data_IF_195449871931
#
_entry.id   IF_195449871931
#
_cell.length_a   1.000
_cell.length_b   1.000
_cell.length_c   1.000
_cell.angle_alpha   90.00
_cell.angle_beta   90.00
_cell.angle_gamma   90.00
#
_symmetry.space_group_name_H-M   'P 1'
#
loop_
_entity.id
_entity.type
_entity.pdbx_description
1 polymer ?
#
# COMPACT_ATOMS: atom_id res chain seq x y z
N UNK A 1 -0.55 29.44 2.28
CA UNK A 1 -0.03 28.65 2.20
C UNK A 1 1.50 28.44 1.27
N UNK A 2 2.41 28.24 1.93
CA UNK A 2 3.93 28.03 1.04
C UNK A 2 3.76 27.64 -0.04
N UNK A 3 3.55 27.41 -1.00
CA UNK A 3 4.00 26.21 -2.14
C UNK A 3 5.23 25.81 -2.02
N UNK A 4 5.19 24.18 -1.47
CA UNK A 4 6.18 23.85 -1.16
C UNK A 4 6.26 23.32 -2.96
N UNK A 5 7.25 24.06 -3.23
CA UNK A 5 8.07 23.27 -4.59
C UNK A 5 8.58 21.56 -4.69
N UNK A 6 6.89 20.61 -5.56
CA UNK A 6 7.34 19.54 -5.46
C UNK A 6 8.67 19.58 -6.40
N UNK A 7 9.58 18.60 -5.78
CA UNK A 7 10.65 17.91 -6.85
C UNK A 7 10.94 16.82 -6.63
N UNK A 8 11.39 15.75 -7.44
CA UNK A 8 11.65 14.28 -7.30
C UNK A 8 11.84 13.86 -5.84
N UNK A 9 13.01 14.49 -5.03
CA UNK A 9 12.98 13.85 -3.80
C UNK A 9 11.63 14.20 -3.10
N UNK A 10 11.26 14.99 -3.35
CA UNK A 10 10.16 15.70 -1.93
C UNK A 10 8.45 14.82 -2.68
N UNK A 11 8.77 14.48 -3.88
CA UNK A 11 7.50 14.08 -4.04
C UNK A 11 6.75 12.64 -3.68
N UNK A 12 5.59 12.56 -2.76
CA UNK A 12 4.99 11.76 -1.65
C UNK A 12 4.99 10.17 -3.44
N UNK A 13 5.93 9.21 -2.96
CA UNK A 13 6.06 8.42 -3.85
C UNK A 13 4.81 7.00 -3.90
N UNK A 14 4.32 7.30 -2.46
CA UNK A 14 3.23 6.36 -2.04
C UNK A 14 1.99 6.71 -2.58
N UNK A 15 1.55 8.41 -3.08
CA UNK A 15 0.29 8.94 -3.77
C UNK A 15 -0.35 8.08 -4.86
N UNK A 16 -1.80 7.28 -4.31
CA UNK A 16 -2.07 6.66 -5.08
C UNK A 16 -2.32 7.08 -6.94
N UNK A 17 -2.49 8.33 -6.57
CA UNK A 17 -2.40 9.43 -8.35
C UNK A 17 -1.39 8.71 -8.89
N UNK A 18 -0.08 8.98 -8.50
CA UNK A 18 1.46 9.18 -8.76
C UNK A 18 1.80 7.79 -9.24
N UNK A 19 1.18 7.07 -8.19
CA UNK A 19 1.83 5.30 -8.48
C UNK A 19 0.88 4.73 -9.81
N UNK A 20 -0.40 5.21 -10.18
CA UNK A 20 -1.44 4.89 -10.75
C UNK A 20 0.08 5.38 -12.35
N UNK A 21 -0.21 6.58 -12.21
CA UNK A 21 0.43 7.29 -13.33
C UNK A 21 1.67 6.20 -13.56
N UNK A 22 2.74 6.01 -12.64
CA UNK A 22 3.87 5.48 -13.05
C UNK A 22 3.42 4.24 -13.23
N UNK A 23 2.97 2.99 -13.06
CA UNK A 23 2.32 2.15 -13.25
C UNK A 23 1.83 1.71 -14.36
N UNK A 24 1.08 2.65 -14.68
CA UNK A 24 -0.29 2.45 -15.91
C UNK A 24 -0.24 3.21 -17.28
N UNK A 25 0.37 4.51 -17.13
CA UNK A 25 0.84 4.92 -18.04
C UNK A 25 1.46 4.29 -19.80
N UNK A 26 0.88 4.52 -20.72
CA UNK A 26 1.39 3.57 -22.03
C UNK A 26 3.08 4.56 -21.58
N UNK A 27 3.98 3.18 -22.40
CA UNK A 27 5.31 3.49 -22.35
C UNK A 27 6.21 3.57 -21.03
N UNK A 28 6.02 3.06 -20.09
CA UNK A 28 6.15 2.31 -18.34
C UNK A 28 6.29 0.96 -18.41
N UNK A 29 6.12 0.18 -19.19
CA UNK A 29 5.83 -1.15 -18.89
C UNK A 29 7.32 -1.62 -18.81
N UNK A 30 8.11 -1.24 -18.87
CA UNK A 30 9.65 -1.59 -18.43
C UNK A 30 9.90 -1.22 -17.16
N UNK A 31 9.39 0.06 -16.42
CA UNK A 31 9.32 0.15 -15.04
C UNK A 31 8.56 -0.94 -14.79
N UNK A 32 7.49 -1.01 -15.41
CA UNK A 32 6.34 -1.96 -14.28
C UNK A 32 6.93 -3.21 -14.25
N UNK A 33 7.19 -3.92 -15.20
CA UNK A 33 8.25 -5.29 -15.50
C UNK A 33 9.46 -5.55 -14.31
N UNK A 34 10.47 -4.36 -14.49
CA UNK A 34 11.41 -4.59 -13.40
C UNK A 34 11.11 -4.14 -12.23
N UNK A 35 9.65 -3.42 -11.57
CA UNK A 35 9.12 -3.88 -10.30
C UNK A 35 8.68 -5.05 -9.70
N UNK A 36 7.99 -5.55 -11.09
CA UNK A 36 7.33 -7.40 -10.68
C UNK A 36 8.54 -8.01 -11.06
N UNK A 37 9.43 -8.14 -11.31
CA UNK A 37 10.43 -9.27 -11.25
C UNK A 37 11.24 -8.86 -10.19
N UNK A 38 11.09 -7.32 -9.46
CA UNK A 38 12.05 -7.48 -8.52
C UNK A 38 11.13 -8.34 -7.17
N UNK A 39 9.94 -7.83 -7.02
CA UNK A 39 8.76 -9.02 -6.19
C UNK A 39 9.01 -10.17 -6.34
N UNK A 40 8.97 -11.20 -7.70
CA UNK A 40 8.52 -12.28 -8.30
C UNK A 40 10.61 -12.89 -8.01
N UNK A 41 11.42 -12.51 -7.96
CA UNK A 41 12.58 -12.70 -8.05
C UNK A 41 12.91 -13.15 -6.59
N UNK A 42 12.49 -12.22 -5.84
CA UNK A 42 12.86 -11.92 -3.57
C UNK A 42 12.18 -13.34 -3.02
N UNK A 43 11.28 -13.82 -4.27
CA UNK A 43 10.93 -15.32 -3.03
C UNK A 43 11.20 -16.67 -4.66
N UNK A 44 12.21 -16.16 -5.40
CA UNK A 44 12.86 -16.95 -6.52
C UNK A 44 11.42 -17.76 -7.18
N UNK A 45 10.39 -17.20 -7.19
CA UNK A 45 9.51 -17.16 -8.51
C UNK A 45 9.75 -17.12 -9.59
N UNK A 46 9.24 -17.30 -10.95
CA UNK A 46 10.05 -17.33 -11.92
C UNK A 46 8.99 -15.53 -12.41
N UNK A 47 10.13 -15.08 -13.45
CA UNK A 47 9.96 -13.86 -13.61
C UNK A 47 9.27 -13.73 -15.07
N UNK A 48 9.43 -12.56 -15.50
CA UNK A 48 8.66 -12.04 -17.15
C UNK A 48 9.42 -11.69 -17.88
N UNK A 49 9.77 -11.65 -19.01
CA UNK A 49 10.07 -11.71 -20.13
C UNK A 49 9.30 -9.71 -20.81
N UNK A 50 7.57 -10.28 -20.73
CA UNK A 50 6.89 -9.42 -21.73
C UNK A 50 6.03 -8.82 -20.66
N UNK A 51 5.68 -7.45 -20.64
CA UNK A 51 4.41 -7.37 -19.73
C UNK A 51 3.55 -5.76 -20.77
N UNK A 52 2.38 -6.08 -20.75
CA UNK A 52 0.91 -5.25 -21.14
C UNK A 52 0.35 -4.59 -20.55
N UNK A 53 0.36 -3.40 -20.13
CA UNK A 53 -0.66 -2.21 -19.34
C UNK A 53 -2.39 -3.01 -20.19
N UNK A 54 -3.56 -3.36 -19.23
CA UNK A 54 -4.25 -3.86 -19.54
C UNK A 54 -5.26 -2.64 -19.28
N UNK A 55 -5.28 -1.77 -18.33
CA UNK A 55 -6.00 -0.51 -17.72
C UNK A 55 -5.50 0.89 -18.07
N UNK A 56 -4.92 1.23 -18.34
CA UNK A 56 -4.07 2.61 -18.90
C UNK A 56 -4.37 3.67 -18.22
N UNK A 57 -3.51 4.41 -17.52
CA UNK A 57 -3.97 5.59 -16.95
C UNK A 57 -4.95 6.78 -17.26
N UNK A 58 -5.81 6.53 -16.86
CA UNK A 58 -6.70 8.12 -17.51
C UNK A 58 -7.84 8.59 -16.44
N UNK A 59 -7.06 10.00 -16.27
CA UNK A 59 -7.05 11.02 -15.35
C UNK A 59 -8.56 11.26 -15.05
N UNK A 60 -9.34 11.33 -16.07
CA UNK A 60 -10.83 11.22 -15.67
C UNK A 60 -11.46 10.18 -15.18
N UNK A 61 -11.10 8.94 -16.06
CA UNK A 61 -12.16 7.76 -14.85
C UNK A 61 -11.30 7.58 -13.47
N UNK A 62 -10.18 7.90 -13.16
CA UNK A 62 -10.07 8.05 -12.02
C UNK A 62 -10.74 8.83 -10.99
N UNK A 63 -10.58 10.24 -11.52
CA UNK A 63 -11.60 10.76 -10.93
C UNK A 63 -13.22 10.78 -10.56
N UNK A 64 -13.66 9.47 -11.56
CA UNK A 64 -14.89 9.39 -11.47
C UNK A 64 -15.23 7.99 -10.98
N UNK A 65 -14.03 6.87 -10.45
CA UNK A 65 -14.09 5.61 -10.78
C UNK A 65 -13.50 5.69 -8.67
N UNK A 66 -13.83 4.38 -8.09
CA UNK A 66 -13.25 4.02 -6.99
C UNK A 66 -12.12 3.02 -7.00
N UNK A 67 -11.78 2.96 -8.34
CA UNK A 67 -10.90 1.95 -8.38
C UNK A 67 -9.15 2.23 -8.49
N UNK A 68 -8.35 2.03 -7.50
CA UNK A 68 -6.96 2.20 -7.49
C UNK A 68 -6.43 1.44 -8.05
N UNK A 69 -6.59 -0.05 -8.20
CA UNK A 69 -6.08 -1.09 -9.30
C UNK A 69 -5.33 -0.14 -10.64
N UNK A 70 -4.01 -1.38 -10.73
CA UNK A 70 -3.63 -1.11 -11.59
C UNK A 70 -3.82 -2.93 -12.43
N UNK A 71 -3.78 -3.36 -13.52
CA UNK A 71 -4.26 -4.01 -14.04
C UNK A 71 -3.11 -4.82 -14.94
N UNK A 72 -2.54 -5.78 -15.13
CA UNK A 72 -1.50 -5.93 -16.37
C UNK A 72 -1.55 -7.27 -16.62
N UNK A 73 -0.86 -7.39 -17.84
CA UNK A 73 -0.56 -9.19 -18.21
C UNK A 73 0.96 -8.94 -18.46
N UNK A 74 0.65 -9.87 -17.85
CA UNK A 74 2.43 -10.23 -17.91
C UNK A 74 3.00 -11.92 -18.36
N UNK A 75 3.54 -12.00 -19.51
CA UNK A 75 3.39 -13.20 -20.06
C UNK A 75 2.85 -14.71 -19.74
N UNK A 76 1.33 -14.44 -19.94
CA UNK A 76 0.39 -15.58 -20.02
C UNK A 76 -0.32 -15.49 -18.50
N UNK A 77 0.17 -14.52 -17.78
CA UNK A 77 -0.38 -14.27 -16.41
C UNK A 77 -0.84 -12.91 -16.02
N UNK A 78 -1.69 -13.31 -15.27
CA UNK A 78 -2.25 -11.71 -14.70
C UNK A 78 -1.80 -11.00 -13.37
N UNK A 79 -1.01 -9.85 -13.64
CA UNK A 79 -0.41 -9.10 -12.34
C UNK A 79 -1.56 -8.07 -12.33
N UNK A 80 -1.86 -7.86 -10.74
CA UNK A 80 -2.43 -6.86 -10.18
C UNK A 80 -1.68 -6.29 -8.91
N UNK A 81 -2.09 -4.70 -9.66
CA UNK A 81 -0.84 -3.61 -8.36
C UNK A 81 -1.85 -2.69 -7.70
N UNK A 82 -1.84 -2.91 -6.38
CA UNK A 82 -2.45 -2.35 -5.52
C UNK A 82 -1.56 -1.41 -4.53
N UNK A 83 -2.18 -0.06 -4.22
CA UNK A 83 -1.49 0.79 -3.35
C UNK A 83 -2.35 1.36 -2.66
N UNK A 84 -2.14 1.48 -1.05
CA UNK A 84 -3.32 1.49 0.04
C UNK A 84 -2.49 1.86 0.93
N UNK A 85 -2.85 3.55 1.56
CA UNK A 85 -2.37 4.13 2.60
C UNK A 85 -2.45 3.85 4.20
N UNK A 86 -4.18 3.44 4.13
CA UNK A 86 -4.98 3.48 5.19
C UNK A 86 -5.57 1.72 5.08
N UNK A 87 -6.04 1.02 6.06
CA UNK A 87 -6.19 -0.07 6.33
C UNK A 87 -6.20 -1.07 7.24
N UNK A 88 -7.36 -1.97 7.30
CA UNK A 88 -7.20 -3.19 8.31
C UNK A 88 -7.66 -4.41 7.48
N UNK A 89 -8.02 -5.54 8.33
CA UNK A 89 -8.29 -6.56 8.25
C UNK A 89 -9.19 -6.90 6.56
N UNK A 90 -10.16 -5.35 6.75
CA UNK A 90 -11.07 -6.03 5.77
C UNK A 90 -10.22 -5.63 3.85
N UNK A 91 -9.19 -5.27 4.21
CA UNK A 91 -8.26 -4.85 2.95
C UNK A 91 -8.41 -6.59 2.19
N UNK A 92 -7.80 -7.38 3.14
CA UNK A 92 -7.62 -8.90 3.05
C UNK A 92 -9.03 -9.33 2.18
N UNK A 93 -10.29 -9.12 2.81
CA UNK A 93 -11.67 -9.34 1.94
C UNK A 93 -11.66 -8.28 0.46
N UNK A 94 -11.09 -7.23 0.05
CA UNK A 94 -10.69 -6.76 -0.66
C UNK A 94 -10.08 -7.19 -2.29
N UNK A 95 -8.77 -7.22 -1.52
CA UNK A 95 -7.43 -8.04 -2.79
C UNK A 95 -8.34 -9.70 -2.58
N UNK A 96 -8.62 -10.13 -2.09
CA UNK A 96 -9.35 -11.55 -2.71
C UNK A 96 -10.54 -11.23 -3.33
N UNK A 97 -11.70 -10.37 -3.58
CA UNK A 97 -12.20 -9.83 -4.77
C UNK A 97 -11.91 -8.98 -5.64
N UNK A 98 -10.72 -8.31 -5.69
CA UNK A 98 -10.11 -8.48 -7.33
C UNK A 98 -9.45 -9.64 -7.82
N UNK A 99 -8.77 -10.28 -6.83
CA UNK A 99 -8.06 -11.17 -7.32
C UNK A 99 -9.10 -12.36 -8.34
N UNK A 100 -10.48 -12.45 -7.08
CA UNK A 100 -11.20 -13.64 -7.58
C UNK A 100 -12.29 -12.85 -8.73
N UNK A 101 -12.79 -11.29 -9.18
CA UNK A 101 -12.75 -10.74 -10.11
C UNK A 101 -12.17 -10.80 -11.52
N UNK A 102 -10.73 -10.76 -11.40
CA UNK A 102 -10.19 -11.02 -12.37
C UNK A 102 -9.68 -12.27 -13.38
N UNK A 103 -9.69 -13.05 -12.46
CA UNK A 103 -9.32 -14.61 -12.36
C UNK A 103 -11.33 -15.36 -13.21
N UNK A 104 -11.57 -14.63 -12.80
CA UNK A 104 -13.14 -14.68 -13.45
C UNK A 104 -13.12 -14.22 -15.00
N UNK A 105 -12.67 -12.92 -15.24
CA UNK A 105 -12.45 -12.23 -16.50
C UNK A 105 -11.67 -12.79 -17.64
N UNK A 106 -11.09 -13.46 -16.54
CA UNK A 106 -10.00 -13.96 -17.92
C UNK A 106 -10.28 -14.95 -18.66
N UNK A 107 -12.05 -15.52 -18.71
CA UNK A 107 -12.98 -16.70 -19.28
C UNK A 107 -13.90 -15.92 -19.86
N UNK A 108 -14.16 -16.25 -21.24
CA UNK A 108 -15.31 -15.60 -21.87
C UNK A 108 -16.68 -16.65 -21.31
N UNK A 109 -17.42 -16.83 -21.69
CA UNK A 109 -18.88 -17.42 -21.68
C UNK A 109 -18.61 -18.59 -22.80
N UNK A 110 -18.75 -19.76 -22.05
CA UNK A 110 -18.26 -20.54 -22.70
C UNK A 110 -16.66 -21.05 -23.38
N UNK A 111 -15.93 -20.52 -22.59
CA UNK A 111 -14.76 -20.84 -23.17
C UNK A 111 -14.27 -22.02 -21.74
N UNK A 112 -13.25 -22.90 -22.48
CA UNK A 112 -13.17 -24.23 -21.49
C UNK A 112 -12.33 -23.41 -20.32
N UNK A 113 -12.15 -23.97 -19.44
CA UNK A 113 -11.13 -23.43 -17.90
C UNK A 113 -9.93 -23.49 -17.97
N UNK A 114 -9.43 -24.98 -19.03
CA UNK A 114 -7.46 -24.53 -19.42
C UNK A 114 -7.24 -23.42 -19.75
N UNK A 115 -8.54 -22.26 -20.37
CA UNK A 115 -8.01 -21.10 -20.98
C UNK A 115 -7.29 -20.16 -19.11
N UNK A 116 -8.04 -20.42 -18.36
CA UNK A 116 -7.93 -19.51 -17.09
C UNK A 116 -6.11 -19.01 -17.09
N UNK A 117 -5.78 -18.06 -16.99
CA UNK A 117 -4.65 -17.64 -16.61
C UNK A 117 -4.60 -17.47 -15.20
N UNK A 118 -3.10 -17.83 -14.65
CA UNK A 118 -2.59 -17.49 -12.98
C UNK A 118 -2.81 -15.91 -12.94
N UNK A 119 -3.33 -15.39 -11.30
CA UNK A 119 -3.40 -14.55 -10.83
C UNK A 119 -2.52 -14.03 -10.08
N UNK A 120 -1.70 -13.32 -9.71
CA UNK A 120 -0.70 -12.40 -9.11
C UNK A 120 -1.40 -10.87 -8.30
N UNK A 121 -1.71 -10.90 -7.10
CA UNK A 121 -2.04 -9.84 -6.43
C UNK A 121 -0.35 -9.08 -5.87
N UNK A 122 0.07 -8.16 -6.18
CA UNK A 122 1.07 -7.37 -5.45
C UNK A 122 0.56 -5.90 -4.63
N UNK A 123 0.65 -6.07 -3.60
CA UNK A 123 -0.12 -4.85 -2.65
C UNK A 123 0.88 -4.29 -1.80
N UNK A 124 1.15 -3.23 -1.91
CA UNK A 124 1.82 -2.15 -1.45
C UNK A 124 1.22 -1.27 -0.47
N UNK A 125 1.42 -1.15 0.73
CA UNK A 125 0.87 -0.72 2.07
C UNK A 125 1.56 0.10 2.68
N UNK A 126 0.83 1.07 3.05
CA UNK A 126 1.81 2.10 4.02
C UNK A 126 0.97 1.92 5.64
N UNK A 127 0.41 0.72 5.67
CA UNK A 127 0.13 0.28 7.21
C UNK A 127 0.50 -1.05 7.75
N UNK A 128 0.72 -1.79 8.81
CA UNK A 128 0.65 -2.75 9.32
C UNK A 128 -0.81 -3.44 8.98
N UNK A 129 -0.43 -4.57 8.41
CA UNK A 129 -1.79 -5.35 8.22
C UNK A 129 -1.37 -6.85 9.15
N UNK A 130 -0.25 -7.56 8.89
CA UNK A 130 -0.18 -8.65 9.53
C UNK A 130 0.91 -8.25 10.95
N UNK A 131 -0.11 -8.54 11.73
CA UNK A 131 0.89 -8.52 13.69
C UNK A 131 1.29 -9.90 13.49
N UNK A 132 2.89 -9.47 13.98
CA UNK A 132 3.68 -11.02 14.73
C UNK A 132 4.53 -10.84 13.37
N UNK A 133 4.33 -10.46 12.48
CA UNK A 133 5.36 -11.11 11.28
C UNK A 133 6.47 -9.85 10.96
N UNK A 134 7.30 -9.76 11.36
CA UNK A 134 8.40 -9.22 10.85
C UNK A 134 9.09 -8.33 10.07
N UNK A 135 8.60 -9.52 9.42
CA UNK A 135 9.35 -9.25 7.59
C UNK A 135 8.27 -7.92 6.80
N UNK A 136 8.76 -7.01 6.27
CA UNK A 136 8.15 -6.27 5.17
C UNK A 136 7.09 -6.85 4.09
N UNK A 137 8.22 -7.96 3.42
CA UNK A 137 7.76 -8.70 2.49
C UNK A 137 6.59 -10.07 2.76
N UNK A 138 5.75 -10.28 2.78
CA UNK A 138 4.99 -11.64 2.74
C UNK A 138 3.91 -12.01 1.51
N UNK A 139 3.95 -13.56 0.95
CA UNK A 139 3.38 -13.97 0.11
C UNK A 139 2.53 -15.15 0.44
N UNK A 140 1.36 -14.84 0.48
CA UNK A 140 0.74 -16.08 0.74
C UNK A 140 0.08 -17.03 -0.82
N UNK A 141 -0.27 -17.83 -0.45
CA UNK A 141 -0.17 -18.88 -1.96
C UNK A 141 -1.45 -19.99 -1.00
N UNK A 142 -2.16 -20.78 -2.11
CA UNK A 142 -3.44 -21.76 -1.52
C UNK A 142 -2.07 -22.99 -1.12
N UNK A 143 -2.52 -23.55 0.02
CA UNK A 143 -1.76 -24.88 0.31
C UNK A 143 -2.53 -26.03 1.21
N UNK A 144 -2.52 -27.50 0.62
CA UNK A 144 -2.64 -28.19 1.85
C UNK A 144 -1.69 -28.03 3.34
N UNK A 145 -2.71 -28.18 4.50
CA UNK A 145 -2.19 -28.19 5.70
C UNK A 145 -1.45 -28.95 6.62
N UNK A 146 -1.83 -30.29 5.92
CA UNK A 146 -0.94 -30.79 7.09
C UNK A 146 0.60 -30.90 6.68
N UNK A 147 0.85 -31.21 4.91
CA UNK A 147 2.23 -31.38 4.52
C UNK A 147 2.50 -30.17 3.75
N UNK A 148 2.08 -29.00 4.19
CA UNK A 148 2.33 -27.61 3.63
C UNK A 148 2.64 -27.83 1.85
N UNK A 149 1.90 -28.58 1.16
CA UNK A 149 2.12 -28.72 -0.09
C UNK A 149 1.39 -27.32 -1.15
N UNK A 150 1.95 -26.70 -1.72
CA UNK A 150 1.16 -25.72 -2.75
C UNK A 150 0.24 -26.33 -4.29
N UNK A 151 -1.05 -26.23 -3.75
CA UNK A 151 -2.22 -26.51 -4.45
C UNK A 151 -2.07 -26.27 -6.08
N UNK A 152 -1.70 -25.22 -6.23
CA UNK A 152 -1.57 -24.16 -7.39
C UNK A 152 -1.00 -23.11 -7.20
N UNK A 153 -0.35 -22.45 -8.27
CA UNK A 153 0.41 -21.07 -8.64
C UNK A 153 -0.94 -20.43 -9.18
N UNK A 154 -2.20 -20.77 -9.46
CA UNK A 154 -2.69 -19.74 -10.28
C UNK A 154 -3.20 -18.83 -9.22
N UNK A 155 -3.21 -18.54 -7.72
CA UNK A 155 -3.45 -17.92 -6.58
C UNK A 155 -2.33 -17.62 -5.98
N UNK A 156 -1.91 -15.67 -6.08
CA UNK A 156 -0.52 -15.34 -5.13
C UNK A 156 -0.95 -13.84 -4.87
N UNK A 157 -1.01 -13.73 -3.60
CA UNK A 157 -0.65 -12.61 -2.72
C UNK A 157 0.18 -12.17 -1.86
N UNK A 158 1.10 -11.37 -2.66
CA UNK A 158 2.02 -10.52 -1.96
C UNK A 158 1.68 -8.99 -1.32
N UNK A 159 2.31 -8.48 -0.36
CA UNK A 159 2.03 -8.29 0.65
C UNK A 159 3.56 -7.55 1.15
N UNK A 160 3.83 -6.14 0.63
CA UNK A 160 4.73 -5.02 0.30
C UNK A 160 4.31 -3.92 1.71
N UNK A 161 4.93 -4.03 3.27
CA UNK A 161 4.15 -3.84 4.32
C UNK A 161 4.93 -2.21 4.27
N UNK A 162 5.14 -1.45 3.53
CA UNK A 162 6.30 -0.06 3.78
C UNK A 162 6.83 0.08 5.14
N UNK A 163 6.13 0.40 6.13
CA UNK A 163 6.02 0.69 7.51
C UNK A 163 7.16 -0.51 8.16
N UNK A 164 6.95 -1.57 7.99
CA UNK A 164 8.08 -2.65 8.44
C UNK A 164 9.41 -2.51 7.95
N UNK A 165 9.44 -1.76 7.02
CA UNK A 165 11.03 -1.79 6.40
C UNK A 165 12.00 -0.94 7.03
N UNK A 166 12.67 -1.63 7.84
CA UNK A 166 14.05 -1.40 8.63
C UNK A 166 15.09 -2.51 7.52
N UNK A 167 16.63 -1.17 7.58
CA UNK A 167 17.34 -1.43 6.64
C UNK A 167 18.63 -2.47 6.55
N UNK A 168 18.01 -3.63 7.58
CA UNK A 168 18.68 -4.48 7.92
C UNK A 168 18.13 -5.82 7.38
N UNK A 169 17.75 -5.84 5.68
CA UNK A 169 17.39 -6.88 5.33
C UNK A 169 17.66 -7.84 4.82
N UNK A 170 16.81 -9.37 3.87
CA UNK A 170 16.60 -10.04 3.31
C UNK A 170 15.93 -10.33 2.45
N UNK A 171 15.91 -8.95 1.68
CA UNK A 171 15.76 -8.69 0.50
C UNK A 171 16.64 -8.15 -0.40
N UNK A 172 16.21 -9.02 -2.25
CA UNK A 172 16.84 -8.91 -3.16
C UNK A 172 17.15 -7.14 -3.35
N UNK A 173 17.89 -7.15 -4.09
CA UNK A 173 19.39 -5.35 -4.20
C UNK A 173 17.63 -4.58 -4.62
N UNK A 174 17.04 -5.72 -5.82
CA UNK A 174 15.85 -4.79 -6.63
C UNK A 174 14.97 -4.10 -6.10
N UNK A 175 14.29 -5.05 -5.16
CA UNK A 175 13.36 -5.22 -4.63
C UNK A 175 13.63 -4.03 -3.04
N UNK A 176 14.67 -4.22 -2.65
CA UNK A 176 15.33 -3.19 -1.37
C UNK A 176 15.13 -1.88 -2.19
N UNK A 177 16.07 -1.63 -3.45
CA UNK A 177 15.56 -0.16 -4.47
C UNK A 177 14.10 0.27 -4.45
N UNK A 178 13.42 -0.43 -4.82
CA UNK A 178 11.84 0.11 -4.62
C UNK A 178 11.16 0.20 -3.61
N UNK A 179 11.54 -0.49 -2.32
CA UNK A 179 11.05 0.24 -0.92
C UNK A 179 11.60 1.27 -0.46
N UNK A 180 12.88 1.69 -0.91
CA UNK A 180 13.66 2.99 -0.60
C UNK A 180 13.22 4.04 -1.25
N UNK A 181 12.41 3.77 -2.44
CA UNK A 181 11.87 4.79 -3.76
C UNK A 181 10.23 5.09 -2.74
N UNK A 182 9.85 3.85 -2.30
CA UNK A 182 8.28 4.24 -2.01
C UNK A 182 8.38 4.91 -0.69
N UNK A 183 9.34 4.80 0.30
CA UNK A 183 9.40 5.49 1.73
C UNK A 183 9.67 6.53 1.09
N UNK A 184 10.74 6.98 0.63
CA UNK A 184 11.37 8.51 0.24
C UNK A 184 12.28 8.42 0.98
N UNK A 185 13.37 9.63 1.27
CA UNK A 185 14.52 10.01 2.13
C UNK A 185 15.49 9.39 1.32
N UNK A 186 15.70 8.62 0.34
CA UNK A 186 16.87 8.56 -0.56
C UNK A 186 16.66 9.23 -1.63
N UNK A 187 17.99 9.77 -1.89
CA UNK A 187 18.43 10.13 -3.05
C UNK A 187 17.60 9.44 -4.40
N UNK A 188 17.01 10.34 -5.67
CA UNK A 188 17.13 9.56 -6.66
C UNK A 188 18.00 9.47 -7.21
N UNK A 189 19.53 9.82 -6.93
CA UNK A 189 20.48 9.80 -7.56
C UNK A 189 21.88 8.57 -7.07
N UNK A 190 20.96 7.70 -5.77
CA UNK A 190 21.62 7.24 -5.54
C UNK A 190 20.44 5.62 -5.59
N UNK A 191 19.58 5.29 -6.09
CA UNK A 191 18.63 4.79 -6.53
C UNK A 191 19.13 4.15 -8.06
N UNK A 192 19.69 5.42 -8.70
CA UNK A 192 19.88 5.03 -9.85
C UNK A 192 21.37 4.23 -10.28
N UNK A 193 22.16 4.33 -8.66
CA UNK A 193 23.49 3.41 -8.74
C UNK A 193 23.00 2.11 -8.14
N UNK A 194 22.23 1.99 -7.68
CA UNK A 194 21.81 0.40 -7.24
C UNK A 194 21.05 0.09 -8.30
N UNK A 195 19.83 0.60 -8.78
CA UNK A 195 18.88 -0.09 -10.39
C UNK A 195 19.07 0.57 -11.33
N UNK A 196 19.53 0.93 -12.71
CA UNK A 196 19.21 1.88 -13.70
C UNK A 196 18.21 2.06 -14.21
N UNK A 197 17.35 1.11 -13.74
CA UNK A 197 15.76 1.59 -14.11
C UNK A 197 15.01 2.86 -13.25
N UNK A 198 15.72 3.63 -12.40
CA UNK A 198 15.54 4.86 -11.92
C UNK A 198 15.69 5.56 -12.45
N UNK A 199 16.37 5.52 -13.69
CA UNK A 199 16.57 6.61 -14.41
C UNK A 199 15.35 7.06 -15.28
N UNK A 200 14.93 5.59 -15.39
CA UNK A 200 13.60 6.08 -16.44
C UNK A 200 12.15 6.30 -15.75
N UNK A 201 12.23 5.91 -14.09
CA UNK A 201 11.45 6.53 -12.98
C UNK A 201 11.91 8.26 -12.67
N UNK A 202 12.87 8.93 -12.54
CA UNK A 202 13.22 10.18 -12.86
C UNK A 202 12.71 10.31 -13.82
N UNK A 203 12.89 10.37 -14.65
CA UNK A 203 12.16 11.20 -16.05
C UNK A 203 10.80 11.01 -15.87
N UNK A 204 10.13 9.66 -15.38
CA UNK A 204 8.49 9.72 -15.02
C UNK A 204 8.13 10.84 -14.20
N UNK A 205 9.42 10.83 -12.96
CA UNK A 205 8.61 12.10 -12.44
C UNK A 205 8.43 13.13 -12.35
N UNK A 206 9.80 13.11 -13.56
CA UNK A 206 9.75 15.20 -13.82
C UNK A 206 8.69 15.37 -14.49
N UNK A 207 8.29 14.59 -15.53
CA UNK A 207 7.10 14.93 -16.12
C UNK A 207 5.81 14.96 -15.75
N UNK A 208 5.75 13.60 -14.54
CA UNK A 208 4.15 13.58 -13.56
C UNK A 208 4.48 15.53 -12.93
N UNK A 209 5.57 16.05 -12.37
CA UNK A 209 5.59 17.21 -11.45
C UNK A 209 5.38 18.53 -12.48
N UNK A 210 5.57 18.55 -13.83
CA UNK A 210 5.25 19.15 -15.23
C UNK A 210 4.58 19.21 -15.59
N UNK A 211 3.37 18.24 -15.65
CA UNK A 211 2.06 18.21 -16.00
C UNK A 211 0.61 18.75 -14.70
N UNK A 212 0.30 19.89 -15.28
CA UNK A 212 -0.20 20.32 -14.72
C UNK A 212 -1.72 19.85 -13.54
N UNK A 213 -2.86 19.30 -14.80
CA UNK A 213 -3.59 18.49 -14.53
C UNK A 213 -3.74 17.58 -13.15
N UNK A 214 -2.04 16.61 -13.52
CA UNK A 214 -2.03 15.43 -12.65
C UNK A 214 -1.42 16.02 -11.01
N UNK A 215 -0.43 17.22 -11.03
CA UNK A 215 -0.40 17.58 -10.25
C UNK A 215 -1.04 18.19 -9.27
N UNK A 216 -2.37 18.84 -10.02
CA UNK A 216 -3.30 19.40 -9.15
C UNK A 216 -4.23 18.32 -8.25
N UNK A 217 -4.20 16.95 -9.04
CA UNK A 217 -4.98 16.10 -8.66
C UNK A 217 -4.04 15.26 -7.60
N UNK A 218 -2.94 15.17 -7.55
CA UNK A 218 -2.14 15.04 -6.89
C UNK A 218 -2.01 15.86 -5.22
N UNK A 219 -2.25 17.08 -5.54
CA UNK A 219 -1.98 17.97 -4.31
C UNK A 219 -3.36 17.88 -3.43
N UNK A 220 -4.37 17.85 -4.12
CA UNK A 220 -5.74 17.57 -3.95
C UNK A 220 -5.79 15.94 -3.02
N UNK A 221 -5.34 15.05 -3.33
CA UNK A 221 -4.97 14.04 -2.24
C UNK A 221 -4.42 14.00 -1.53
N UNK A 222 -3.45 14.44 -1.73
CA UNK A 222 -2.46 15.07 -0.49
C UNK A 222 -3.32 15.39 0.78
N UNK A 223 -3.77 16.52 0.40
CA UNK A 223 -4.68 17.33 1.29
C UNK A 223 -6.05 16.05 1.80
N UNK A 224 -6.21 15.46 1.16
CA UNK A 224 -7.50 14.81 1.62
C UNK A 224 -6.65 13.30 2.86
N UNK A 225 -5.74 13.25 2.26
CA UNK A 225 -5.27 12.41 2.93
C UNK A 225 -4.70 12.83 4.71
N UNK A 226 -4.20 14.25 4.13
CA UNK A 226 -3.60 14.65 5.23
C UNK A 226 -4.55 14.99 6.58
N UNK A 227 -5.57 15.34 5.61
CA UNK A 227 -7.37 15.65 6.60
C UNK A 227 -7.66 14.55 7.08
N UNK A 228 -8.21 13.38 6.83
CA UNK A 228 -8.07 12.76 7.10
C UNK A 228 -7.39 11.46 8.17
N UNK A 229 -6.03 12.02 8.10
CA UNK A 229 -5.16 11.53 9.09
C UNK A 229 -5.41 12.27 10.74
N UNK A 230 -5.21 13.29 10.47
CA UNK A 230 -6.05 14.35 11.08
C UNK A 230 -7.07 14.25 12.09
N UNK A 231 -7.86 14.56 11.39
CA UNK A 231 -9.83 13.82 11.67
C UNK A 231 -9.53 12.71 12.35
N UNK A 232 -9.31 11.94 12.40
CA UNK A 232 -9.11 10.40 12.85
C UNK A 232 -8.22 10.54 14.29
N UNK A 233 -7.40 11.14 14.25
CA UNK A 233 -6.28 11.19 15.28
C UNK A 233 -7.09 12.45 16.50
N UNK A 234 -7.41 13.35 15.69
CA UNK A 234 -8.47 13.71 17.03
C UNK A 234 -9.77 13.13 17.29
N UNK A 235 -10.21 12.36 16.58
CA UNK A 235 -11.47 11.30 17.02
C UNK A 235 -10.97 10.48 17.68
N UNK A 236 -9.64 9.85 17.66
CA UNK A 236 -8.84 8.87 18.58
C UNK A 236 -9.06 9.47 20.35
N UNK A 237 -7.99 10.76 19.93
CA UNK A 237 -7.89 11.07 21.17
C UNK A 237 -8.97 11.70 22.00
N UNK A 238 -10.32 11.97 21.18
CA UNK A 238 -11.50 12.30 22.02
C UNK A 238 -11.98 10.50 22.72
N UNK A 239 -11.54 9.89 21.96
CA UNK A 239 -12.28 8.47 22.40
C UNK A 239 -11.42 8.09 23.76
N UNK A 240 -10.06 8.56 23.52
CA UNK A 240 -9.29 7.59 24.27
C UNK A 240 -9.83 8.87 25.62
N UNK A 241 -10.26 10.12 25.69
CA UNK A 241 -10.13 10.94 26.88
C UNK A 241 -11.81 10.36 27.71
N UNK A 242 -12.67 9.92 26.82
CA UNK A 242 -13.99 9.74 27.12
C UNK A 242 -14.42 8.38 27.67
N UNK A 243 -13.14 7.28 27.23
CA UNK A 243 -12.66 6.13 28.00
C UNK A 243 -12.57 6.02 29.44
N UNK A 244 -11.20 7.48 29.84
CA UNK A 244 -10.39 8.04 30.75
C UNK A 244 -11.54 8.20 32.06
N UNK A 245 -12.56 8.88 31.21
CA UNK A 245 -13.27 9.91 31.92
C UNK A 245 -14.80 8.47 32.53
N UNK A 246 -15.12 7.59 31.58
CA UNK A 246 -16.42 6.94 32.02
C UNK A 246 -14.87 5.74 33.24
N UNK A 247 -14.20 5.21 33.11
CA UNK A 247 -13.27 4.75 34.16
C UNK A 247 -13.34 5.23 35.24
N UNK A 248 -12.55 6.40 35.56
CA UNK A 248 -12.16 7.72 36.26
C UNK A 248 -13.74 7.21 36.97
N UNK A 249 -15.01 7.65 36.35
CA UNK A 249 -16.08 7.54 37.31
C UNK A 249 -16.87 6.56 38.21
N UNK A 250 -16.09 5.34 37.11
CA UNK A 250 -16.73 4.08 37.44
C UNK A 250 -15.81 3.64 39.46
N UNK A 251 -14.61 4.10 39.30
CA UNK A 251 -14.06 4.49 39.99
C UNK A 251 -14.23 5.10 40.91
N UNK A 252 -14.91 5.98 40.96
CA UNK A 252 -15.26 7.23 41.87
C UNK A 252 -16.45 6.71 42.60
N UNK A 253 -16.82 5.99 42.17
CA UNK A 253 -18.68 5.30 42.43
C UNK A 253 -18.20 3.72 43.26
N UNK A 254 -17.16 3.39 43.04
CA UNK A 254 -16.39 1.98 43.73
C UNK A 254 -15.96 2.67 44.71
N UNK A 255 -16.01 4.05 45.10
CA UNK A 255 -15.34 4.82 46.37
C UNK A 255 -13.84 4.75 46.45
N UNK A 256 -13.12 4.30 45.12
CA UNK A 256 -11.53 4.48 45.09
C UNK A 256 -11.14 5.67 45.79
N UNK A 257 -9.56 5.55 46.31
CA UNK A 257 -9.02 6.95 46.39
C UNK A 257 -8.36 7.91 45.16
N UNK A 258 -8.78 9.04 45.41
CA UNK A 258 -8.68 10.00 44.30
C UNK A 258 -7.13 10.12 43.80
N UNK A 259 -6.18 9.90 44.53
CA UNK A 259 -4.97 9.75 44.16
C UNK A 259 -4.78 8.39 43.43
N UNK A 260 -5.21 7.40 43.99
CA UNK A 260 -5.40 6.45 43.09
C UNK A 260 -5.75 6.52 41.51
N UNK A 261 -7.10 6.81 41.50
CA UNK A 261 -7.87 7.10 40.22
C UNK A 261 -7.21 8.06 39.57
N UNK A 262 -6.31 9.33 40.15
CA UNK A 262 -5.68 9.98 39.34
C UNK A 262 -4.23 9.58 38.82
N UNK A 263 -3.56 8.92 39.84
CA UNK A 263 -2.52 7.81 39.20
C UNK A 263 -2.61 6.81 37.94
N UNK A 264 -3.74 6.46 38.10
CA UNK A 264 -4.07 5.18 36.30
C UNK A 264 -5.05 5.95 35.44
N UNK A 265 -6.30 7.16 35.56
CA UNK A 265 -6.26 7.66 34.85
C UNK A 265 -5.59 9.12 34.01
N UNK A 266 -4.47 9.52 34.61
CA UNK A 266 -4.11 10.09 34.53
C UNK A 266 -4.51 12.26 34.72
N UNK A 267 -6.03 12.21 35.04
CA UNK A 267 -6.58 12.81 35.37
C UNK A 267 -6.34 13.78 37.10
N UNK A 268 -6.54 14.90 36.60
CA UNK A 268 -6.34 15.51 37.98
C UNK A 268 -7.51 15.44 39.05
N UNK A 269 -6.67 15.49 40.10
CA UNK A 269 -7.67 15.26 41.75
C UNK A 269 -9.14 16.27 41.40
N UNK A 270 -9.21 17.46 40.75
CA UNK A 270 -9.71 18.50 40.76
C UNK A 270 -11.00 18.30 39.25
N UNK A 271 -10.38 17.18 38.51
CA UNK A 271 -11.00 16.80 37.21
C UNK A 271 -11.86 15.77 37.91
N UNK A 272 -11.37 14.91 38.65
CA UNK A 272 -12.33 13.47 39.39
C UNK A 272 -13.05 13.99 40.42
N UNK A 273 -12.88 15.25 41.36
CA UNK A 273 -13.69 16.23 42.18
C UNK A 273 -15.13 16.29 40.96
N UNK A 274 -15.16 16.95 39.68
CA UNK A 274 -16.10 17.04 39.15
C UNK A 274 -17.07 15.78 38.09
N UNK A 275 -16.05 14.92 38.40
CA UNK A 275 -17.06 13.53 37.96
C UNK A 275 -18.06 13.23 37.92
#
# INVERSE_FOLDING_TARGET
MNEFNITVDTLNKKNDCFVRYLFSNLGNEKIVLNFVNAVMDNLNFKTFETLEILNPFNLQKYLNSKESVVDIKCTGEVVIIEIQLQGNETFIKRTLFYWASNYSLNLNKGDDYNKLLPVISINILDFILFDGIEDCYSCYILKELKHNKILTDHCQFHFLELPKFNHNKKLNKDLNSWYKFFIGGERMSNLIKENTIFDEVDKKCKSFISENPLLDVYKIKEAEEYFQKETLHKELEKGKKYSTLIIAKAMKEDGTDFKLISKYTGLSIEEIEKL
#
